data_IF_644947490737
#
_entry.id   IF_644947490737
#
_cell.length_a   1.000
_cell.length_b   1.000
_cell.length_c   1.000
_cell.angle_alpha   90.00
_cell.angle_beta   90.00
_cell.angle_gamma   90.00
#
_symmetry.space_group_name_H-M   'P 1'
#
loop_
_entity.id
_entity.type
_entity.pdbx_description
1 polymer ?
#
# COMPACT_ATOMS: atom_id res chain seq x y z
N UNK A 1 0.61 -16.76 8.74
CA UNK A 1 0.43 -17.04 7.47
C UNK A 1 -0.51 -17.94 7.27
N UNK A 2 -0.29 -18.92 7.94
CA UNK A 2 -1.56 -20.38 7.13
C UNK A 2 -2.95 -19.82 7.53
N UNK A 3 -3.21 -19.41 8.37
CA UNK A 3 -5.13 -18.71 8.73
C UNK A 3 -5.02 -18.05 7.36
N UNK A 4 -4.48 -16.46 7.18
CA UNK A 4 -4.46 -15.96 5.97
C UNK A 4 -4.70 -16.74 4.85
N UNK A 5 -3.56 -17.60 4.50
CA UNK A 5 -3.93 -18.54 3.35
C UNK A 5 -4.97 -19.02 3.22
N UNK A 6 -5.14 -20.02 3.85
CA UNK A 6 -6.46 -20.60 3.69
C UNK A 6 -7.59 -19.53 4.26
N UNK A 7 -7.80 -18.47 4.60
CA UNK A 7 -9.18 -17.76 4.31
C UNK A 7 -9.10 -17.20 3.65
N UNK A 8 -7.76 -16.78 2.99
CA UNK A 8 -7.69 -16.24 1.18
C UNK A 8 -8.46 -17.30 0.66
N UNK A 9 -7.90 -17.93 0.59
CA UNK A 9 -7.95 -19.69 -0.50
C UNK A 9 -9.40 -19.27 -0.84
N UNK A 10 -10.03 -19.53 0.71
CA UNK A 10 -11.62 -19.85 0.47
C UNK A 10 -12.17 -18.67 0.20
N UNK A 11 -11.87 -17.10 0.50
CA UNK A 11 -12.76 -16.23 -0.32
C UNK A 11 -12.40 -16.21 -1.59
N UNK A 12 -11.24 -16.52 -2.34
CA UNK A 12 -11.34 -16.68 -3.57
C UNK A 12 -12.19 -17.63 -4.22
N UNK A 13 -12.19 -19.21 -3.63
CA UNK A 13 -12.85 -20.39 -4.57
C UNK A 13 -14.49 -19.71 -4.03
N UNK A 14 -14.84 -19.16 -2.71
CA UNK A 14 -16.07 -18.86 -3.20
C UNK A 14 -16.43 -17.65 -4.17
N UNK A 15 -15.72 -16.53 -4.25
CA UNK A 15 -16.15 -15.43 -5.37
C UNK A 15 -16.05 -16.18 -6.76
N UNK A 16 -15.15 -17.11 -7.22
CA UNK A 16 -14.88 -18.08 -8.51
C UNK A 16 -15.97 -18.25 -8.63
N UNK A 17 -16.55 -19.50 -7.81
CA UNK A 17 -17.48 -20.56 -7.86
C UNK A 17 -18.98 -19.37 -8.15
N UNK A 18 -19.20 -18.32 -7.57
CA UNK A 18 -20.63 -17.32 -7.86
C UNK A 18 -19.73 -16.51 -9.30
N UNK A 19 -18.80 -15.97 -9.48
CA UNK A 19 -18.92 -15.81 -10.77
C UNK A 19 -18.84 -16.56 -11.88
N UNK A 20 -18.45 -17.68 -12.03
CA UNK A 20 -19.18 -18.84 -12.99
C UNK A 20 -20.22 -19.35 -12.97
N UNK A 21 -21.06 -19.26 -11.86
CA UNK A 21 -22.46 -19.83 -12.04
C UNK A 21 -23.72 -18.31 -11.96
N UNK A 22 -23.27 -17.14 -11.86
CA UNK A 22 -23.93 -16.05 -12.49
C UNK A 22 -23.39 -15.76 -13.88
N UNK A 23 -22.08 -15.86 -14.30
CA UNK A 23 -21.49 -15.30 -15.63
C UNK A 23 -21.43 -13.88 -15.53
N UNK A 24 -20.89 -13.12 -13.93
CA UNK A 24 -20.97 -11.75 -14.01
C UNK A 24 -19.49 -11.79 -12.93
N UNK A 25 -19.36 -10.60 -12.81
CA UNK A 25 -17.72 -9.92 -12.20
C UNK A 25 -18.34 -9.49 -11.16
N UNK A 26 -19.31 -8.54 -11.10
CA UNK A 26 -19.71 -7.51 -9.71
C UNK A 26 -20.16 -8.42 -8.92
N UNK A 27 -19.69 -8.31 -7.93
CA UNK A 27 -20.43 -8.90 -6.42
C UNK A 27 -22.15 -8.57 -6.12
N UNK A 28 -22.40 -7.22 -6.64
CA UNK A 28 -23.38 -6.94 -6.54
C UNK A 28 -24.76 -7.32 -7.12
N UNK A 29 -24.04 -7.65 -8.53
CA UNK A 29 -24.76 -7.94 -9.76
C UNK A 29 -25.12 -9.68 -9.28
N UNK A 30 -24.37 -10.44 -8.81
CA UNK A 30 -23.57 -11.78 -8.74
C UNK A 30 -25.23 -11.80 -7.50
N UNK A 31 -24.82 -11.34 -5.89
CA UNK A 31 -25.86 -11.58 -5.03
C UNK A 31 -27.21 -10.81 -5.80
N UNK A 32 -27.64 -10.01 -6.24
CA UNK A 32 -28.89 -9.66 -7.20
C UNK A 32 -29.81 -10.58 -7.56
N UNK A 33 -29.03 -10.87 -8.66
CA UNK A 33 -29.21 -12.27 -9.34
C UNK A 33 -29.07 -13.70 -8.14
N UNK A 34 -28.78 -13.64 -7.45
CA UNK A 34 -28.91 -14.66 -6.15
C UNK A 34 -30.49 -14.53 -5.35
N UNK A 35 -30.68 -13.13 -5.62
CA UNK A 35 -32.00 -12.62 -4.33
C UNK A 35 -31.58 -11.97 -3.64
N UNK A 36 -30.47 -11.65 -3.05
CA UNK A 36 -29.92 -11.24 -1.64
C UNK A 36 -29.38 -9.92 -1.80
N UNK A 37 -30.01 -9.02 -2.48
CA UNK A 37 -29.17 -7.44 -3.17
C UNK A 37 -29.42 -6.57 -1.78
N UNK A 38 -30.38 -7.00 -1.12
CA UNK A 38 -29.98 -5.87 -0.21
C UNK A 38 -29.44 -6.41 1.18
N UNK A 39 -28.80 -7.25 1.60
CA UNK A 39 -27.68 -7.99 2.28
C UNK A 39 -26.66 -7.50 1.86
N UNK A 40 -26.72 -7.96 0.16
CA UNK A 40 -24.90 -7.46 -0.25
C UNK A 40 -24.81 -6.19 -0.20
N UNK A 41 -25.80 -5.09 -0.43
CA UNK A 41 -25.62 -3.60 0.04
C UNK A 41 -24.93 -3.69 1.07
N UNK A 42 -25.86 -3.90 2.33
CA UNK A 42 -25.72 -3.66 3.11
C UNK A 42 -23.73 -4.03 3.85
N UNK A 43 -23.52 -5.78 2.88
CA UNK A 43 -22.33 -6.11 3.52
C UNK A 43 -21.09 -4.91 2.81
N UNK A 44 -21.29 -4.64 2.03
CA UNK A 44 -20.32 -3.92 0.73
C UNK A 44 -20.36 -2.30 1.43
N UNK A 45 -21.60 -1.93 2.15
CA UNK A 45 -21.43 -0.55 2.53
C UNK A 45 -20.57 -0.66 4.24
N UNK A 46 -20.94 -1.50 4.67
CA UNK A 46 -20.27 -1.69 6.05
C UNK A 46 -18.88 -1.70 6.00
N UNK A 47 -18.47 -2.82 4.93
CA UNK A 47 -17.19 -3.44 4.64
C UNK A 47 -15.91 -2.17 4.37
N UNK A 48 -16.88 -1.13 3.42
CA UNK A 48 -16.21 0.02 3.08
C UNK A 48 -16.29 0.68 4.18
N UNK A 49 -16.79 1.40 5.35
CA UNK A 49 -16.80 2.36 5.74
C UNK A 49 -16.07 2.28 6.83
N UNK A 50 -15.99 0.74 7.11
CA UNK A 50 -14.76 -0.01 8.14
C UNK A 50 -13.46 0.09 7.67
N UNK A 51 -13.42 -0.24 6.29
CA UNK A 51 -11.60 0.37 5.84
C UNK A 51 -11.57 1.39 5.62
N UNK A 52 -12.31 2.52 4.90
CA UNK A 52 -11.82 3.90 5.34
C UNK A 52 -11.71 4.58 6.68
N UNK A 53 -12.30 4.07 7.44
CA UNK A 53 -12.35 4.64 8.99
C UNK A 53 -10.70 4.23 9.24
N UNK A 54 -10.23 3.12 9.18
CA UNK A 54 -8.77 2.91 9.20
C UNK A 54 -7.61 3.58 8.46
N UNK A 55 -8.20 3.80 7.09
CA UNK A 55 -6.89 4.92 6.62
C UNK A 55 -7.31 6.28 6.92
N UNK A 56 -8.50 6.69 7.22
CA UNK A 56 -8.51 8.07 7.65
C UNK A 56 -7.64 8.03 8.87
N UNK A 57 -8.02 7.28 9.82
CA UNK A 57 -7.68 7.46 11.02
C UNK A 57 -6.09 7.21 11.09
N UNK A 58 -5.43 6.53 10.44
CA UNK A 58 -4.05 5.99 10.43
C UNK A 58 -3.27 7.50 9.78
N UNK A 59 -3.89 8.27 8.63
CA UNK A 59 -3.08 9.38 8.32
C UNK A 59 -3.01 10.55 9.36
N UNK A 60 -4.82 10.38 10.08
CA UNK A 60 -4.72 11.10 11.36
C UNK A 60 -4.11 11.41 11.83
N UNK A 61 -3.24 10.14 12.70
CA UNK A 61 -2.53 9.49 13.76
C UNK A 61 -0.42 9.51 13.79
N UNK A 62 -0.50 9.25 12.07
CA UNK A 62 0.69 9.56 11.22
C UNK A 62 0.68 11.17 11.35
N UNK A 63 -0.12 12.32 11.04
CA UNK A 63 -0.07 13.50 11.20
C UNK A 63 0.54 14.03 12.77
N UNK A 64 -0.42 13.80 13.16
CA UNK A 64 -0.16 14.24 15.01
C UNK A 64 1.55 13.79 15.31
N UNK A 65 1.48 12.57 14.82
CA UNK A 65 3.26 12.66 15.53
C UNK A 65 4.19 13.03 14.63
N UNK A 66 3.84 13.25 13.48
CA UNK A 66 4.82 14.39 12.59
C UNK A 66 4.81 16.08 13.10
N UNK A 67 3.64 16.37 13.41
CA UNK A 67 3.13 18.13 13.55
C UNK A 67 2.69 18.13 14.67
N UNK A 68 2.84 17.92 16.14
CA UNK A 68 2.55 18.02 17.65
C UNK A 68 1.48 18.87 17.67
N UNK A 69 1.30 19.88 16.82
CA UNK A 69 -0.12 20.93 16.96
C UNK A 69 -1.08 20.57 16.24
N UNK A 70 -1.38 19.48 15.24
CA UNK A 70 -2.11 18.99 14.59
C UNK A 70 -3.10 18.04 14.54
N UNK A 71 -4.33 18.33 15.51
CA UNK A 71 -5.20 16.92 15.71
C UNK A 71 -5.27 15.87 15.07
N UNK A 72 -5.33 14.97 14.79
CA UNK A 72 -5.91 13.79 14.33
C UNK A 72 -6.91 13.44 13.65
N UNK A 73 -8.23 14.17 14.11
CA UNK A 73 -9.56 14.09 14.00
C UNK A 73 -9.52 15.45 12.90
N UNK A 74 -9.10 16.28 12.48
CA UNK A 74 -9.25 17.50 11.45
C UNK A 74 -8.47 16.57 9.68
N UNK A 75 -7.26 15.81 10.80
CA UNK A 75 -6.68 15.47 9.31
C UNK A 75 -7.46 14.35 8.71
N UNK A 76 -7.69 13.29 9.63
CA UNK A 76 -8.52 12.40 9.23
C UNK A 76 -10.45 12.93 8.28
N UNK A 77 -10.83 13.93 8.83
CA UNK A 77 -11.62 13.93 7.93
C UNK A 77 -11.04 15.28 6.74
N UNK A 78 -10.13 15.45 6.90
CA UNK A 78 -9.64 16.09 5.36
C UNK A 78 -9.28 15.56 4.03
N UNK A 79 -9.00 14.27 4.54
CA UNK A 79 -8.40 12.70 3.90
C UNK A 79 -10.10 12.17 3.46
N UNK A 80 -10.60 11.74 4.12
CA UNK A 80 -11.93 11.26 3.61
C UNK A 80 -12.34 12.38 2.85
N UNK A 81 -12.45 14.13 2.89
CA UNK A 81 -13.04 14.79 1.61
C UNK A 81 -12.42 14.93 0.55
N UNK A 82 -11.19 14.54 0.49
CA UNK A 82 -10.00 14.61 -0.29
C UNK A 82 -10.19 13.53 -1.17
N UNK A 83 -10.18 12.27 -0.50
CA UNK A 83 -10.28 10.92 -1.48
C UNK A 83 -11.65 11.33 -1.69
N UNK A 84 -12.93 11.69 -1.23
CA UNK A 84 -14.09 11.72 -1.90
C UNK A 84 -13.99 12.72 -3.19
N UNK A 85 -13.39 13.32 -3.39
CA UNK A 85 -13.39 14.41 -4.34
C UNK A 85 -12.25 13.94 -5.49
N UNK A 86 -11.02 13.31 -5.40
CA UNK A 86 -10.26 12.30 -5.95
C UNK A 86 -11.15 11.02 -6.43
N UNK A 87 -12.33 10.45 -5.75
CA UNK A 87 -13.15 9.12 -6.28
C UNK A 87 -13.97 9.69 -7.29
N UNK A 88 -14.38 10.73 -7.14
CA UNK A 88 -15.15 11.85 -8.22
C UNK A 88 -14.34 11.79 -9.51
N UNK A 89 -13.56 12.78 -9.27
CA UNK A 89 -12.59 13.27 -10.50
C UNK A 89 -11.69 12.10 -11.29
N UNK A 90 -11.35 10.89 -10.73
CA UNK A 90 -10.54 10.12 -11.51
C UNK A 90 -11.62 8.61 -11.33
N UNK A 91 -11.20 8.42 -12.87
CA UNK A 91 -11.96 7.08 -13.34
C UNK A 91 -11.06 5.92 -12.45
N UNK A 92 -11.91 5.02 -11.66
CA UNK A 92 -11.90 3.91 -11.38
C UNK A 92 -11.17 2.72 -11.98
N UNK A 93 -11.71 2.50 -13.24
CA UNK A 93 -10.97 1.86 -14.48
C UNK A 93 -9.42 1.66 -14.66
N UNK A 94 -8.98 2.91 -14.18
CA UNK A 94 -7.51 3.17 -14.86
C UNK A 94 -6.86 3.42 -13.79
N UNK A 95 -6.73 2.89 -12.03
CA UNK A 95 -5.77 2.63 -10.49
C UNK A 95 -4.58 2.50 -11.24
N UNK A 96 -4.52 1.48 -12.29
CA UNK A 96 -2.91 0.63 -12.04
C UNK A 96 -1.63 2.00 -12.30
N UNK A 97 -1.72 3.03 -12.88
CA UNK A 97 -0.81 3.95 -12.96
C UNK A 97 -0.46 4.51 -11.24
N UNK A 98 -1.55 4.72 -10.33
CA UNK A 98 -1.52 5.04 -9.00
C UNK A 98 -0.92 4.17 -7.73
N UNK A 99 -1.38 3.00 -8.69
CA UNK A 99 -0.81 1.70 -7.63
C UNK A 99 0.64 1.83 -7.79
N UNK A 100 1.17 1.87 -8.96
CA UNK A 100 2.72 1.72 -9.74
C UNK A 100 3.25 2.97 -8.57
N UNK A 101 2.74 4.07 -8.55
CA UNK A 101 3.36 5.33 -7.78
C UNK A 101 3.61 5.08 -6.77
N UNK A 102 2.59 4.52 -6.36
CA UNK A 102 2.11 4.45 -4.47
C UNK A 102 3.27 3.08 -4.07
N UNK A 103 3.25 2.36 -5.33
CA UNK A 103 4.40 0.51 -4.92
C UNK A 103 5.72 1.54 -5.05
N UNK A 104 6.16 2.29 -6.06
CA UNK A 104 7.56 3.13 -6.24
C UNK A 104 8.05 3.39 -4.81
N UNK A 105 7.12 4.39 -3.89
CA UNK A 105 7.53 5.11 -2.90
C UNK A 105 7.71 4.02 -1.43
N UNK A 106 6.92 3.05 -1.60
CA UNK A 106 6.85 2.27 -0.58
C UNK A 106 7.92 0.84 -0.38
N UNK A 107 7.76 0.59 -1.50
CA UNK A 107 8.80 -0.75 -1.92
C UNK A 107 9.92 -0.63 -1.37
N UNK A 108 11.03 0.98 -1.82
CA UNK A 108 12.15 0.87 -1.81
C UNK A 108 11.94 1.50 -0.32
N UNK A 109 11.30 1.78 0.62
CA UNK A 109 10.93 2.64 1.68
C UNK A 109 11.11 1.19 2.67
N UNK A 110 10.28 -0.04 2.30
CA UNK A 110 10.37 -0.91 3.04
C UNK A 110 11.99 -1.54 3.05
N UNK A 111 12.17 -1.68 1.94
CA UNK A 111 13.95 -2.04 1.89
C UNK A 111 14.81 -1.39 2.64
N UNK A 112 14.83 -0.18 2.71
CA UNK A 112 15.66 0.60 3.40
C UNK A 112 15.51 0.33 5.08
N UNK A 113 14.36 0.27 5.61
CA UNK A 113 14.18 -0.04 6.93
C UNK A 113 14.25 -1.47 7.39
N UNK A 114 14.49 -2.42 6.12
CA UNK A 114 14.34 -4.13 6.46
C UNK A 114 16.29 -3.46 6.28
N UNK A 115 17.00 -3.26 5.94
CA UNK A 115 18.27 -3.19 5.83
C UNK A 115 19.13 -2.52 6.66
N UNK A 116 18.63 -0.84 7.11
CA UNK A 116 18.88 -0.53 8.17
C UNK A 116 18.94 -1.18 9.55
N UNK A 117 17.43 -1.24 9.97
CA UNK A 117 17.07 -1.85 11.25
C UNK A 117 17.27 -3.48 11.22
N UNK A 118 17.11 -4.20 10.29
CA UNK A 118 17.97 -5.90 10.54
C UNK A 118 18.90 -5.82 10.40
N UNK A 119 19.90 -5.38 9.46
CA UNK A 119 20.78 -5.90 9.05
C UNK A 119 21.80 -5.36 9.11
N UNK A 120 21.86 -3.74 9.17
CA UNK A 120 23.13 -2.79 9.78
C UNK A 120 22.69 -2.45 11.31
N UNK A 121 21.42 -2.98 12.02
CA UNK A 121 21.01 -2.74 13.30
C UNK A 121 21.95 -1.00 13.87
N UNK A 122 21.50 -0.25 13.37
CA UNK A 122 21.54 1.59 13.18
C UNK A 122 20.77 1.76 14.39
N UNK A 123 21.24 2.02 15.42
CA UNK A 123 20.96 2.80 16.40
C UNK A 123 20.50 3.86 15.73
N UNK A 124 19.34 4.14 15.24
CA UNK A 124 18.67 5.57 14.58
C UNK A 124 17.97 6.54 15.45
N UNK A 125 17.91 6.34 17.13
CA UNK A 125 17.83 6.92 17.94
C UNK A 125 18.46 8.51 18.37
N UNK A 126 19.40 8.75 17.42
CA UNK A 126 20.41 9.80 18.32
C UNK A 126 19.93 11.01 16.93
N UNK A 127 19.57 10.01 15.82
CA UNK A 127 19.36 11.51 14.37
C UNK A 127 17.98 11.33 13.99
N UNK A 128 17.83 12.62 14.22
CA UNK A 128 16.12 13.17 13.18
C UNK A 128 16.09 12.52 11.93
N UNK A 129 16.88 12.42 10.95
CA UNK A 129 16.93 12.37 9.63
C UNK A 129 18.68 11.46 8.94
N UNK A 130 18.56 9.83 8.78
CA UNK A 130 19.52 9.27 8.21
C UNK A 130 19.83 9.85 6.78
N UNK A 131 20.52 10.93 6.20
CA UNK A 131 20.81 11.60 5.43
C UNK A 131 20.87 10.79 3.62
N UNK A 132 21.89 9.74 4.06
CA UNK A 132 22.24 8.44 3.49
C UNK A 132 21.04 7.34 3.16
N UNK A 133 20.05 7.06 4.33
CA UNK A 133 19.14 6.49 4.11
C UNK A 133 18.20 6.76 3.01
N UNK A 134 17.58 8.22 3.46
CA UNK A 134 16.73 8.84 2.30
C UNK A 134 17.23 9.11 1.35
N UNK A 135 18.72 9.45 0.53
CA UNK A 135 18.86 9.57 -0.62
C UNK A 135 18.96 8.04 -1.03
N UNK A 136 19.31 6.91 -0.40
CA UNK A 136 19.09 5.53 -1.21
C UNK A 136 17.61 5.57 -1.29
N UNK A 137 16.79 5.52 -0.43
CA UNK A 137 15.42 5.56 -0.70
C UNK A 137 14.78 6.41 -2.08
N UNK A 138 15.26 7.59 -2.60
CA UNK A 138 15.20 8.34 -3.64
C UNK A 138 15.21 7.80 -4.49
N UNK A 139 16.83 7.02 -4.61
CA UNK A 139 17.20 6.62 -5.53
C UNK A 139 16.69 5.23 -6.03
N UNK A 140 16.09 4.27 -5.03
CA UNK A 140 15.19 3.15 -5.11
C UNK A 140 13.73 3.48 -5.80
N UNK A 141 13.05 4.78 -5.78
CA UNK A 141 12.24 5.64 -5.83
C UNK A 141 12.10 5.70 -7.78
N UNK A 142 13.24 6.25 -8.23
CA UNK A 142 13.72 6.37 -9.26
C UNK A 142 14.22 5.26 -10.58
N UNK A 143 14.93 4.13 -9.36
CA UNK A 143 14.60 2.98 -9.94
C UNK A 143 13.77 2.14 -10.33
N UNK A 144 12.95 2.11 -9.21
CA UNK A 144 11.35 1.28 -9.65
C UNK A 144 10.62 1.99 -10.73
N UNK A 145 10.91 3.62 -11.12
CA UNK A 145 10.38 4.11 -12.11
C UNK A 145 10.77 3.59 -13.56
N UNK A 146 11.74 3.46 -13.73
CA UNK A 146 13.01 2.74 -14.25
C UNK A 146 12.51 1.20 -14.73
N UNK A 147 13.06 0.39 -13.54
CA UNK A 147 12.17 -0.85 -13.81
C UNK A 147 11.18 -1.09 -14.38
N UNK A 148 10.64 -0.07 -14.44
CA UNK A 148 8.40 -0.21 -14.88
C UNK A 148 8.84 -0.30 -16.35
N UNK A 149 9.71 0.59 -17.13
CA UNK A 149 9.91 0.33 -18.67
C UNK A 149 10.56 -1.05 -19.11
N UNK A 150 11.05 -1.66 -17.92
CA UNK A 150 11.90 -2.94 -18.43
C UNK A 150 10.38 -4.55 -18.23
N UNK A 151 9.77 -4.92 -18.76
CA UNK A 151 9.54 -6.18 -18.61
C UNK A 151 10.14 -7.35 -18.22
N UNK A 152 9.99 -7.42 -16.49
CA UNK A 152 10.59 -8.53 -15.57
C UNK A 152 9.71 -9.25 -15.65
N UNK A 153 10.00 -10.77 -15.67
CA UNK A 153 9.14 -11.84 -15.60
C UNK A 153 8.35 -11.79 -13.59
N UNK A 154 9.44 -11.87 -12.78
CA UNK A 154 8.95 -11.45 -11.78
C UNK A 154 8.51 -9.92 -11.28
N UNK A 155 8.09 -9.12 -12.27
CA UNK A 155 7.63 -7.65 -11.50
C UNK A 155 8.58 -7.17 -11.12
N UNK A 156 8.33 -5.82 -10.84
CA UNK A 156 9.46 -4.17 -10.44
C UNK A 156 9.24 -3.94 -8.94
N UNK A 157 8.94 -4.90 -8.20
CA UNK A 157 9.06 -4.68 -6.73
C UNK A 157 9.83 -5.66 -6.60
N UNK A 158 10.08 -6.80 -6.41
CA UNK A 158 11.21 -7.82 -6.12
C UNK A 158 12.42 -7.13 -5.77
N UNK A 159 13.03 -6.90 -7.63
CA UNK A 159 14.55 -6.71 -8.02
C UNK A 159 14.40 -5.23 -7.23
N UNK A 160 13.55 -4.45 -7.41
CA UNK A 160 14.00 -2.69 -6.78
C UNK A 160 14.28 -3.13 -5.41
N UNK A 161 13.57 -3.99 -4.46
CA UNK A 161 13.83 -3.90 -3.01
C UNK A 161 15.06 -4.74 -2.70
N UNK A 162 15.48 -5.57 -3.68
CA UNK A 162 16.51 -6.13 -3.44
C UNK A 162 17.78 -5.19 -3.77
N UNK A 163 17.66 -4.83 -4.87
CA UNK A 163 19.09 -3.37 -5.24
C UNK A 163 18.82 -2.40 -4.12
N UNK A 164 17.92 -1.77 -3.79
CA UNK A 164 17.43 -0.75 -2.77
C UNK A 164 18.55 -0.76 -1.49
N UNK A 165 17.80 -2.66 -1.20
CA UNK A 165 18.46 -3.02 0.34
C UNK A 165 19.87 -3.22 0.24
N UNK A 166 20.90 -3.31 -1.07
CA UNK A 166 22.18 -3.93 -1.53
C UNK A 166 22.60 -2.38 -1.32
N UNK A 167 22.28 -1.27 -2.04
CA UNK A 167 22.90 0.18 -2.13
C UNK A 167 22.69 0.50 -0.83
N UNK A 168 21.71 0.47 0.26
CA UNK A 168 21.57 0.74 1.60
C UNK A 168 23.04 0.36 2.17
N UNK A 169 22.93 -1.02 2.00
CA UNK A 169 24.12 -1.89 2.91
C UNK A 169 25.59 -1.13 2.59
N UNK A 170 25.71 -1.32 1.15
CA UNK A 170 26.74 -0.31 0.58
C UNK A 170 27.39 1.39 1.09
N UNK A 171 26.18 1.63 0.76
CA UNK A 171 26.09 3.41 1.06
C UNK A 171 26.61 3.68 2.76
N UNK A 172 25.93 2.77 3.13
CA UNK A 172 25.93 3.12 5.24
C UNK A 172 27.78 2.35 5.35
N UNK A 173 27.91 0.93 4.64
CA UNK A 173 29.51 0.49 5.50
C UNK A 173 30.15 1.81 4.77
N UNK A 174 30.08 2.22 3.27
CA UNK A 174 31.48 3.49 2.69
C UNK A 174 31.32 4.84 3.98
N UNK A 175 30.37 5.14 4.40
CA UNK A 175 30.01 6.25 5.09
C UNK A 175 30.70 5.83 6.78
N UNK A 176 30.90 4.85 7.27
CA UNK A 176 31.48 4.79 8.58
C UNK A 176 32.61 3.94 8.49
N UNK A 177 33.65 4.29 7.12
CA UNK A 177 35.10 4.36 7.38
C UNK A 177 35.78 5.91 7.24
#
# INVERSE_FOLDING_TARGET
VIVYGLVSCWMYVIGMGAAIYTGEYDIAQIMLKAGLGAAALLIVVFSTVTTTFLDAFSAGVSSESLFPGVKAKYVAVGAAVLGTIAAIVYPMDNITDFLYLIGSVFAPMIAVQIASFFILKQDAGRENVHKINLLVWVMGFILYRFLMTVDLPVGNTLPTMIITALLCLAANKACHF
#
